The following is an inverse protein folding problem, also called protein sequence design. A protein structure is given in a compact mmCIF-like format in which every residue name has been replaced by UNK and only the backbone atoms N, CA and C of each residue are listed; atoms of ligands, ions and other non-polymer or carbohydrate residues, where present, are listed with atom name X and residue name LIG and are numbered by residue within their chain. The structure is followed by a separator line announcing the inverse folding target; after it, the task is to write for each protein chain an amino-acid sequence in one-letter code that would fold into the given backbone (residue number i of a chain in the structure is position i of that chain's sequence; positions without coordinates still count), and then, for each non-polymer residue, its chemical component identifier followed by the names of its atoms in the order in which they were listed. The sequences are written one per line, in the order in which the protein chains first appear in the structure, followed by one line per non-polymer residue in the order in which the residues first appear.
data_IF_522559562412
#
_entry.id   IF_522559562412
#
_cell.length_a   1.000
_cell.length_b   1.000
_cell.length_c   1.000
_cell.angle_alpha   90.00
_cell.angle_beta   90.00
_cell.angle_gamma   90.00
#
_symmetry.space_group_name_H-M   'P 1'
#
loop_
_entity.id
_entity.type
_entity.pdbx_description
1 polymer ?
#
# COMPACT_ATOMS: atom_id res chain seq x y z
N UNK A 1 -16.62 -2.93 -15.70
CA UNK A 1 -15.68 -3.77 -15.05
C UNK A 1 -14.67 -3.92 -16.12
N UNK A 2 -13.73 -2.96 -15.92
CA UNK A 2 -12.62 -2.84 -17.15
C UNK A 2 -11.55 -4.21 -16.07
N UNK A 3 -10.55 -4.28 -16.98
CA UNK A 3 -9.65 -5.18 -16.96
C UNK A 3 -8.61 -5.17 -15.26
N UNK A 4 -9.17 -5.74 -14.25
CA UNK A 4 -8.72 -6.41 -13.10
C UNK A 4 -7.26 -5.00 -12.21
N UNK A 5 -8.46 -4.43 -11.51
CA UNK A 5 -8.32 -3.58 -10.13
C UNK A 5 -7.20 -4.58 -9.18
N UNK A 6 -6.60 -3.42 -9.01
CA UNK A 6 -5.21 -4.37 -7.74
C UNK A 6 -6.35 -4.45 -6.43
N UNK A 7 -6.43 -5.41 -6.21
CA UNK A 7 -7.65 -5.21 -4.81
C UNK A 7 -7.58 -6.23 -3.99
N UNK A 8 -7.84 -6.52 -2.87
CA UNK A 8 -8.26 -7.54 -1.60
C UNK A 8 -9.50 -7.52 -1.17
N UNK A 9 -9.74 -7.97 -0.16
CA UNK A 9 -11.04 -8.22 0.98
C UNK A 9 -10.38 -7.29 1.62
N UNK A 10 -10.79 -5.79 2.10
CA UNK A 10 -10.70 -4.98 3.25
C UNK A 10 -10.49 -5.27 4.45
N UNK A 11 -11.08 -5.72 5.25
CA UNK A 11 -10.79 -6.30 6.37
C UNK A 11 -9.64 -7.12 6.84
N UNK A 12 -8.89 -8.58 5.85
CA UNK A 12 -8.18 -8.76 5.58
C UNK A 12 -7.11 -8.30 5.62
N UNK A 13 -6.92 -7.45 4.39
CA UNK A 13 -5.56 -7.19 4.45
C UNK A 13 -5.54 -5.82 4.83
N UNK A 14 -6.42 -5.06 5.71
CA UNK A 14 -5.66 -4.00 7.18
C UNK A 14 -5.43 -4.67 8.09
N UNK A 15 -6.31 -6.03 8.67
CA UNK A 15 -5.48 -6.58 9.45
C UNK A 15 -3.97 -7.22 9.35
N UNK A 16 -3.94 -7.68 8.06
CA UNK A 16 -2.32 -8.18 7.45
C UNK A 16 -1.73 -6.76 7.54
N UNK A 17 -1.79 -5.93 6.98
CA UNK A 17 -0.93 -4.71 7.19
C UNK A 17 -0.89 -4.44 8.70
N UNK A 18 -1.54 -3.91 10.07
CA UNK A 18 -1.61 -4.07 11.43
C UNK A 18 -0.32 -4.71 11.75
N UNK A 19 -0.82 -6.22 11.36
CA UNK A 19 0.36 -7.19 12.01
C UNK A 19 1.93 -7.00 11.31
N UNK A 20 1.97 -6.11 10.11
CA UNK A 20 3.19 -5.79 9.91
C UNK A 20 3.88 -4.66 10.02
N UNK A 21 5.17 -4.68 11.18
CA UNK A 21 5.66 -3.36 11.45
C UNK A 21 5.71 -2.21 10.23
N UNK A 22 6.19 -0.99 10.41
CA UNK A 22 6.45 0.16 10.10
C UNK A 22 5.06 0.74 9.25
N UNK A 23 3.91 -0.33 8.89
CA UNK A 23 2.83 0.45 8.26
C UNK A 23 1.94 1.46 8.89
N UNK A 24 1.74 2.45 8.10
CA UNK A 24 1.13 3.46 9.13
C UNK A 24 -0.24 3.82 8.39
N UNK A 25 -1.99 3.65 9.15
CA UNK A 25 -2.93 3.26 7.80
C UNK A 25 -3.40 4.19 8.58
N UNK A 26 -3.93 5.29 7.66
CA UNK A 26 -5.38 6.44 7.66
C UNK A 26 -6.53 6.12 6.69
N UNK A 27 -7.70 6.45 7.70
CA UNK A 27 -9.29 5.62 6.78
C UNK A 27 -10.05 7.00 7.07
N UNK A 28 -10.29 7.85 5.86
CA UNK A 28 -10.97 8.49 5.36
C UNK A 28 -12.40 8.76 4.50
N UNK A 29 -13.67 8.43 5.27
CA UNK A 29 -14.37 8.14 4.65
C UNK A 29 -14.54 6.78 3.61
N UNK A 30 -14.95 6.92 2.49
CA UNK A 30 -13.96 5.70 1.51
C UNK A 30 -12.76 5.30 0.91
N UNK A 31 -11.93 6.85 1.13
CA UNK A 31 -10.49 6.72 1.25
C UNK A 31 -9.28 5.72 2.38
N UNK A 32 -8.14 5.39 1.79
CA UNK A 32 -7.93 4.50 2.82
C UNK A 32 -6.39 5.33 1.82
N UNK A 33 -5.57 6.24 3.10
CA UNK A 33 -3.95 6.22 2.89
C UNK A 33 -3.31 4.80 3.89
N UNK A 34 -2.28 4.51 3.01
CA UNK A 34 -1.09 3.72 3.86
C UNK A 34 0.28 4.03 3.75
N UNK A 35 0.83 4.56 4.76
CA UNK A 35 2.33 5.03 4.69
C UNK A 35 3.08 3.81 5.05
N UNK A 36 4.36 3.49 4.55
CA UNK A 36 5.68 2.72 4.85
C UNK A 36 6.97 3.64 5.32
N UNK A 37 6.87 3.91 6.72
CA UNK A 37 7.87 4.88 6.67
C UNK A 37 9.29 4.00 7.43
N UNK A 38 10.33 3.84 6.73
CA UNK A 38 11.51 3.12 7.51
C UNK A 38 11.82 3.91 8.32
N UNK A 39 12.04 4.80 9.00
CA UNK A 39 12.32 5.87 9.80
C UNK A 39 11.66 5.44 11.56
N UNK A 40 10.23 5.19 10.71
CA UNK A 40 9.90 4.65 12.51
C UNK A 40 10.29 2.60 12.69
N UNK A 41 11.61 2.23 12.28
CA UNK A 41 11.67 0.83 12.40
C UNK A 41 12.90 1.14 13.37
N UNK A 42 13.18 0.84 13.94
CA UNK A 42 14.28 1.00 14.94
C UNK A 42 15.73 0.05 14.77
N UNK A 43 15.52 -0.77 13.41
CA UNK A 43 16.59 -1.80 13.11
C UNK A 43 17.33 -1.35 11.47
N UNK A 44 16.60 -0.23 11.00
CA UNK A 44 17.49 -0.14 9.47
C UNK A 44 18.09 1.28 9.57
N UNK A 45 19.09 1.46 8.55
CA UNK A 45 19.64 2.57 8.41
C UNK A 45 18.39 3.06 7.06
N UNK A 46 17.81 4.14 8.02
CA UNK A 46 16.64 4.40 7.08
C UNK A 46 16.66 5.49 5.83
N UNK A 47 18.28 5.54 5.39
CA UNK A 47 18.61 6.14 4.49
C UNK A 47 18.41 5.32 3.16
N UNK A 48 18.53 4.04 3.31
CA UNK A 48 18.64 2.96 2.45
C UNK A 48 17.27 2.22 1.87
N UNK A 49 16.22 2.68 2.50
CA UNK A 49 14.74 2.04 2.31
C UNK A 49 14.37 3.83 1.92
N UNK A 50 13.23 3.57 0.57
CA UNK A 50 12.70 4.28 -0.05
C UNK A 50 11.06 4.39 1.55
N UNK A 51 10.41 5.82 1.30
CA UNK A 51 9.40 5.56 1.78
C UNK A 51 8.10 5.48 0.93
N UNK A 52 6.90 4.60 1.08
CA UNK A 52 6.25 4.49 0.54
C UNK A 52 4.76 4.77 0.68
N UNK A 53 3.87 5.30 -0.42
CA UNK A 53 2.79 6.38 0.08
C UNK A 53 1.43 5.58 -0.94
N UNK A 54 0.30 5.21 -0.47
CA UNK A 54 -0.09 4.18 -1.16
C UNK A 54 -1.58 4.71 -1.04
N UNK A 55 -2.48 5.08 -1.91
CA UNK A 55 -3.78 5.83 -2.08
C UNK A 55 -4.96 4.58 -2.36
N UNK A 56 -5.88 4.14 -1.43
CA UNK A 56 -7.01 2.90 -2.17
C UNK A 56 -8.07 3.77 -1.67
N UNK A 57 -9.09 3.04 -2.49
CA UNK A 57 -10.41 3.66 -2.59
C UNK A 57 -11.21 2.14 -1.90
N UNK A 58 -12.10 2.56 -0.56
CA UNK A 58 -13.09 1.41 -0.56
C UNK A 58 -13.79 1.26 -1.72
N UNK A 59 -14.13 -0.21 -2.12
CA UNK A 59 -15.99 -0.22 -2.65
C UNK A 59 -16.14 -1.70 -2.46
N UNK A 60 -17.39 -1.83 -2.23
CA UNK A 60 -18.07 -3.22 -1.71
C UNK A 60 -17.26 -4.29 -1.14
N UNK A 61 -16.45 -3.73 -0.05
CA UNK A 61 -16.14 -4.50 1.50
C UNK A 61 -14.57 -5.06 0.78
N UNK A 62 -14.32 -4.27 -0.26
CA UNK A 62 -13.32 -4.71 -1.07
C UNK A 62 -12.41 -3.26 -1.25
N UNK A 63 -10.94 -2.99 -1.21
CA UNK A 63 -10.22 -1.97 -1.14
C UNK A 63 -9.48 -2.07 -2.75
N UNK A 64 -9.49 -1.60 -2.83
CA UNK A 64 -8.48 -1.09 -4.67
C UNK A 64 -7.68 0.23 -4.17
N UNK A 65 -6.26 -0.51 -4.86
CA UNK A 65 -5.38 0.57 -4.73
C UNK A 65 -5.51 1.46 -6.23
N UNK A 66 -5.50 2.53 -6.04
CA UNK A 66 -5.56 3.81 -7.03
C UNK A 66 -4.16 4.55 -7.11
N UNK A 67 -3.45 4.61 -6.03
CA UNK A 67 -2.25 4.99 -6.26
C UNK A 67 -1.12 4.86 -5.38
N UNK A 68 -0.03 4.34 -6.07
CA UNK A 68 1.40 4.14 -5.35
C UNK A 68 2.22 4.62 -6.00
N UNK A 69 3.03 5.65 -4.71
CA UNK A 69 4.01 7.06 -4.82
C UNK A 69 5.27 6.25 -4.34
N UNK A 70 6.35 6.15 -4.39
CA UNK A 70 8.05 6.04 -3.82
C UNK A 70 8.67 7.10 -3.86
N UNK A 71 8.58 7.64 -2.82
CA UNK A 71 9.32 8.70 -1.90
C UNK A 71 10.58 8.33 -1.69
N UNK A 72 11.71 8.58 -2.34
CA UNK A 72 13.05 8.62 -2.43
C UNK A 72 13.86 9.85 -2.15
N UNK A 73 14.86 10.10 -1.40
CA UNK A 73 16.06 11.28 -1.16
C UNK A 73 15.20 12.13 -1.48
N UNK A 74 13.95 12.75 -1.70
CA UNK A 74 13.20 13.83 -1.61
C UNK A 74 12.42 13.97 -3.04
N UNK A 75 12.45 12.75 -3.62
CA UNK A 75 11.92 12.63 -4.86
C UNK A 75 10.85 11.80 -4.86
N UNK A 76 9.44 12.06 -5.28
CA UNK A 76 8.70 11.48 -5.63
C UNK A 76 8.46 10.39 -7.23
N UNK A 77 8.68 9.31 -6.92
CA UNK A 77 8.16 8.76 -8.14
C UNK A 77 6.46 7.80 -8.18
N UNK A 78 5.56 8.24 -9.05
CA UNK A 78 4.47 7.77 -9.01
C UNK A 78 4.69 5.99 -10.06
N UNK A 79 4.26 5.00 -9.10
CA UNK A 79 4.84 3.74 -9.63
C UNK A 79 3.48 3.56 -10.65
N UNK A 80 4.08 2.78 -12.45
CA UNK A 80 2.58 2.59 -13.32
C UNK A 80 2.28 1.02 -12.53
N UNK A 81 1.01 1.07 -12.08
CA UNK A 81 0.54 0.39 -11.77
C UNK A 81 -0.05 -1.07 -12.41
N UNK A 82 -0.25 -0.77 -13.88
CA UNK A 82 -0.28 -1.48 -14.98
C UNK A 82 1.06 -2.52 -14.96
N UNK A 83 2.17 -1.74 -15.28
CA UNK A 83 3.58 -2.48 -15.59
C UNK A 83 3.63 -3.46 -13.76
N UNK A 84 2.85 -3.11 -12.69
CA UNK A 84 3.50 -3.62 -11.43
C UNK A 84 2.41 -4.65 -10.81
N UNK A 85 1.60 -4.63 -11.82
CA UNK A 85 -0.17 -5.24 -11.61
C UNK A 85 0.10 -6.76 -10.33
N UNK A 86 1.18 -7.50 -10.82
CA UNK A 86 0.93 -8.81 -10.73
C UNK A 86 1.46 -8.96 -9.46
N UNK A 87 2.87 -7.86 -9.50
CA UNK A 87 3.46 -8.16 -8.25
C UNK A 87 2.81 -6.97 -6.97
N UNK A 88 2.21 -6.28 -7.39
CA UNK A 88 1.23 -5.48 -6.11
C UNK A 88 -0.25 -6.16 -5.77
N UNK A 89 -0.46 -7.41 -7.01
CA UNK A 89 -1.51 -8.20 -6.21
C UNK A 89 -1.44 -9.28 -5.59
N UNK A 90 -0.35 -9.98 -5.55
CA UNK A 90 0.43 -10.97 -4.76
C UNK A 90 0.83 -9.93 -3.79
N UNK A 91 1.22 -8.77 -3.58
CA UNK A 91 1.53 -8.36 -1.90
C UNK A 91 0.28 -8.29 -1.74
N UNK A 92 -0.98 -7.67 -2.09
CA UNK A 92 -2.16 -7.39 -1.83
C UNK A 92 -2.51 -8.68 -1.14
N UNK A 93 -2.56 -9.88 -1.67
CA UNK A 93 -3.68 -10.82 -1.81
C UNK A 93 -2.39 -11.48 -0.14
N UNK A 94 -1.04 -11.93 -0.28
CA UNK A 94 -0.39 -11.62 0.82
C UNK A 94 -0.45 -11.51 2.03
N UNK A 95 -1.12 -10.00 1.83
CA UNK A 95 -1.44 -9.60 3.77
C UNK A 95 -2.77 -9.44 3.48
N UNK A 96 -3.63 -10.22 2.92
CA UNK A 96 -4.91 -10.39 3.12
C UNK A 96 -5.33 -11.87 3.27
N UNK A 97 -4.05 -12.70 3.43
CA UNK A 97 -4.40 -14.12 3.92
C UNK A 97 -4.76 -14.38 4.82
#
# INVERSE_FOLDING_TARGET
MSASEISAPRWRFLDGLCKTQGYNVVTEGERVTVAFEPWALEQTDPFDIPCLRLEFRQVDGRIVLERFTIENNGEDQVVNLEAARDALQAWMDSMAD
#
